data_IF_879052974132
#
_entry.id   IF_879052974132
#
_cell.length_a   1.000
_cell.length_b   1.000
_cell.length_c   1.000
_cell.angle_alpha   90.00
_cell.angle_beta   90.00
_cell.angle_gamma   90.00
#
_symmetry.space_group_name_H-M   'P 1'
#
loop_
_entity.id
_entity.type
_entity.pdbx_description
1 polymer ?
#
# COMPACT_ATOMS: atom_id res chain seq x y z
N UNK A 1 -0.95 -11.27 -21.31
CA UNK A 1 0.18 -11.36 -20.14
C UNK A 1 -0.55 -10.51 -19.39
N UNK A 2 -1.53 -11.34 -17.91
CA UNK A 2 -2.00 -10.99 -17.08
C UNK A 2 -1.33 -10.19 -16.09
N UNK A 3 -0.82 -8.95 -15.82
CA UNK A 3 -0.08 -7.84 -15.54
C UNK A 3 -1.17 -7.82 -13.83
N UNK A 4 -0.97 -9.13 -12.93
CA UNK A 4 -1.47 -8.83 -11.61
C UNK A 4 -0.43 -8.09 -10.83
N UNK A 5 -0.83 -6.64 -11.35
CA UNK A 5 0.15 -5.43 -10.49
C UNK A 5 -0.84 -4.89 -8.83
N UNK A 6 -1.91 -5.84 -8.69
CA UNK A 6 -2.51 -5.13 -7.42
C UNK A 6 -2.32 -6.40 -6.55
N UNK A 7 -2.21 -6.76 -5.00
CA UNK A 7 -2.03 -7.26 -4.05
C UNK A 7 -3.46 -7.98 -3.85
N UNK A 8 -3.46 -9.39 -4.05
CA UNK A 8 -4.86 -9.89 -3.82
C UNK A 8 -5.50 -9.61 -2.19
N UNK A 9 -7.12 -9.17 -2.96
CA UNK A 9 -7.69 -8.96 -1.63
C UNK A 9 -7.03 -9.44 -0.71
N UNK A 10 -7.35 -11.14 -0.59
CA UNK A 10 -7.06 -12.09 0.30
C UNK A 10 -5.85 -11.84 1.48
N UNK A 11 -4.73 -11.24 0.66
CA UNK A 11 -3.73 -10.60 1.64
C UNK A 11 -3.64 -9.55 2.08
N UNK A 12 -4.57 -8.13 1.26
CA UNK A 12 -5.03 -7.11 1.84
C UNK A 12 -5.73 -6.88 3.19
N UNK A 13 -6.52 -8.37 3.01
CA UNK A 13 -7.12 -8.28 4.36
C UNK A 13 -6.73 -9.03 5.58
N UNK A 14 -5.09 -9.65 5.51
CA UNK A 14 -4.38 -9.80 6.59
C UNK A 14 -3.45 -8.89 6.70
N UNK A 15 -3.36 -7.63 6.00
CA UNK A 15 -2.29 -6.85 6.04
C UNK A 15 -2.92 -5.81 6.79
N UNK A 16 -4.13 -5.01 6.58
CA UNK A 16 -4.81 -4.23 6.90
C UNK A 16 -4.77 -4.33 8.50
N UNK A 17 -5.23 -4.91 8.87
CA UNK A 17 -5.55 -4.92 10.40
C UNK A 17 -3.68 -4.75 11.16
N UNK A 18 -2.93 -4.52 10.45
CA UNK A 18 -1.71 -4.72 11.49
C UNK A 18 -1.18 -3.17 10.98
N UNK A 19 -1.88 -2.52 9.99
CA UNK A 19 -1.44 -1.07 9.68
C UNK A 19 -1.97 -0.35 10.80
N UNK A 20 -0.91 0.92 11.46
CA UNK A 20 -1.64 1.83 12.42
C UNK A 20 -2.24 2.56 11.51
N UNK A 21 -3.50 2.96 12.24
CA UNK A 21 -4.71 4.21 12.00
C UNK A 21 -3.60 5.25 12.54
N UNK A 22 -3.54 6.53 11.58
CA UNK A 22 -2.68 7.97 11.03
C UNK A 22 -3.92 8.48 11.19
N UNK A 23 -3.46 9.62 12.36
CA UNK A 23 -4.59 10.80 12.10
C UNK A 23 -3.70 11.44 11.60
N UNK A 24 -4.56 12.96 10.83
CA UNK A 24 -3.81 13.80 9.89
C UNK A 24 -3.31 14.87 10.82
N UNK A 25 -2.19 15.00 10.49
CA UNK A 25 -1.57 16.34 11.25
C UNK A 25 -2.50 17.84 11.07
N UNK A 26 -2.22 18.64 12.33
CA UNK A 26 -2.90 19.86 12.49
C UNK A 26 -2.27 20.55 11.54
N UNK A 27 -0.89 20.36 11.32
CA UNK A 27 -0.21 21.52 10.89
C UNK A 27 -0.23 21.16 8.83
N UNK A 28 -1.45 20.21 8.72
CA UNK A 28 -1.05 19.93 7.21
C UNK A 28 -0.58 19.27 6.65
N UNK A 29 -0.44 19.92 5.20
CA UNK A 29 0.84 18.65 4.26
C UNK A 29 -0.28 18.04 2.73
N UNK A 30 1.15 17.35 1.94
CA UNK A 30 0.47 16.81 1.01
C UNK A 30 -0.61 15.34 1.99
N UNK A 31 -1.61 15.12 1.24
CA UNK A 31 -2.76 14.44 1.75
C UNK A 31 -1.62 12.72 1.16
N UNK A 32 -1.69 11.91 2.23
CA UNK A 32 -1.64 10.60 2.38
C UNK A 32 -1.89 9.86 1.25
N UNK A 33 -1.56 8.66 0.72
CA UNK A 33 -2.15 7.94 -0.41
C UNK A 33 -2.78 6.82 0.77
N UNK A 34 -3.67 5.96 -0.34
CA UNK A 34 -4.48 4.98 0.54
C UNK A 34 -3.10 3.51 0.72
N UNK A 35 -3.52 3.08 2.21
CA UNK A 35 -2.88 2.69 2.53
C UNK A 35 -2.62 1.24 1.80
N UNK A 36 -3.73 0.51 0.92
CA UNK A 36 -3.01 -0.24 -0.28
C UNK A 36 -2.61 -0.04 -1.31
N UNK A 37 -3.24 1.39 -1.74
CA UNK A 37 -1.98 1.58 -2.94
C UNK A 37 -0.42 1.62 -2.18
N UNK A 38 0.03 2.21 -0.77
CA UNK A 38 1.53 1.96 -1.07
C UNK A 38 1.91 0.50 -0.70
N UNK A 39 1.29 -0.17 -0.36
CA UNK A 39 1.60 -1.99 0.01
C UNK A 39 1.83 -2.06 -1.78
N UNK A 40 0.88 -2.29 -2.61
CA UNK A 40 0.73 -2.52 -3.93
C UNK A 40 2.45 -1.99 -4.53
N UNK A 41 2.86 -0.43 -4.23
CA UNK A 41 4.14 -0.31 -4.76
C UNK A 41 5.01 -1.45 -3.78
N UNK A 42 5.18 -1.10 -2.84
CA UNK A 42 6.09 -1.90 -1.85
C UNK A 42 6.42 -3.35 -2.84
N UNK A 43 5.67 -4.16 -2.78
CA UNK A 43 5.60 -5.70 -3.42
C UNK A 43 5.55 -5.57 -4.96
N UNK A 44 5.15 -4.27 -5.47
CA UNK A 44 5.60 -4.47 -6.97
C UNK A 44 7.20 -4.20 -7.26
N UNK A 45 7.68 -3.21 -6.36
CA UNK A 45 9.41 -3.23 -6.08
C UNK A 45 9.66 -4.63 -5.52
N UNK A 46 9.48 -4.82 -4.35
CA UNK A 46 10.32 -6.44 -4.52
C UNK A 46 10.12 -7.92 -5.13
N UNK A 47 9.05 -7.95 -6.23
CA UNK A 47 8.74 -8.57 -7.00
C UNK A 47 9.48 -8.18 -8.69
N UNK A 48 9.49 -7.04 -8.70
CA UNK A 48 10.21 -6.65 -10.32
C UNK A 48 11.27 -6.25 -10.02
N UNK A 49 12.11 -5.54 -8.61
CA UNK A 49 13.68 -5.50 -8.38
C UNK A 49 13.74 -3.87 -9.00
N UNK A 50 12.30 -3.33 -9.53
CA UNK A 50 12.90 -1.94 -10.00
C UNK A 50 12.99 -0.76 -8.67
N UNK A 51 14.01 -0.15 -8.67
CA UNK A 51 14.23 0.81 -7.96
C UNK A 51 14.09 2.33 -8.89
#
# INVERSE_FOLDING_TARGET
MTRRKEIPIALWKRIEPLIAQVKRSPKGGRPRIGDQQAVNGIVDVLRTGMT
#
